data_IF_043454688081
#
_entry.id   IF_043454688081
#
_cell.length_a   1.000
_cell.length_b   1.000
_cell.length_c   1.000
_cell.angle_alpha   90.00
_cell.angle_beta   90.00
_cell.angle_gamma   90.00
#
_symmetry.space_group_name_H-M   'P 1'
#
loop_
_entity.id
_entity.type
_entity.pdbx_description
1 polymer ?
#
# COMPACT_ATOMS: atom_id res chain seq x y z
N UNK A 1 15.03 -45.43 -61.95
CA UNK A 1 15.29 -45.43 -60.71
C UNK A 1 15.61 -43.56 -60.34
N UNK A 2 14.22 -42.88 -60.79
CA UNK A 2 14.52 -41.22 -60.32
C UNK A 2 13.00 -40.96 -59.84
N UNK A 3 12.04 -41.52 -59.55
CA UNK A 3 10.54 -41.12 -58.32
C UNK A 3 11.17 -40.61 -57.11
N UNK A 4 11.59 -41.18 -56.46
CA UNK A 4 11.83 -42.10 -55.03
C UNK A 4 12.27 -40.03 -54.40
N UNK A 5 13.29 -39.87 -54.91
CA UNK A 5 13.80 -38.45 -54.61
C UNK A 5 13.34 -37.28 -54.78
N UNK A 6 12.33 -37.40 -55.57
CA UNK A 6 11.36 -35.64 -55.63
C UNK A 6 10.03 -35.48 -54.47
N UNK A 7 9.90 -36.60 -53.99
CA UNK A 7 8.49 -36.61 -52.58
C UNK A 7 9.56 -36.35 -51.66
N UNK A 8 10.55 -36.81 -51.04
CA UNK A 8 11.57 -36.69 -50.61
C UNK A 8 12.05 -34.85 -50.24
N UNK A 9 12.70 -34.66 -51.31
CA UNK A 9 12.42 -33.12 -51.67
C UNK A 9 11.37 -32.28 -50.69
N UNK A 10 10.31 -32.64 -51.39
CA UNK A 10 9.02 -31.75 -51.25
C UNK A 10 8.61 -32.07 -50.06
N UNK A 11 8.69 -32.81 -49.62
CA UNK A 11 8.50 -33.11 -47.21
C UNK A 11 9.59 -32.64 -46.87
N UNK A 12 10.71 -32.35 -47.31
CA UNK A 12 11.76 -31.23 -46.73
C UNK A 12 11.71 -30.34 -46.62
N UNK A 13 11.38 -29.61 -47.72
CA UNK A 13 10.60 -28.34 -48.15
C UNK A 13 9.42 -27.76 -47.42
N UNK A 14 8.19 -28.53 -46.93
CA UNK A 14 7.58 -28.27 -46.45
C UNK A 14 7.73 -28.25 -44.86
N UNK A 15 8.63 -29.09 -44.56
CA UNK A 15 9.35 -29.26 -43.14
C UNK A 15 10.07 -27.88 -43.14
N UNK A 16 10.70 -27.61 -44.19
CA UNK A 16 11.87 -26.23 -43.67
C UNK A 16 10.88 -24.43 -44.15
N UNK A 17 9.84 -24.91 -44.48
CA UNK A 17 9.17 -23.52 -44.82
C UNK A 17 8.06 -23.31 -43.62
N UNK A 18 7.73 -24.44 -43.07
CA UNK A 18 6.93 -25.17 -41.76
C UNK A 18 7.60 -24.38 -40.29
N UNK A 19 8.97 -24.42 -40.27
CA UNK A 19 9.14 -23.98 -39.30
C UNK A 19 9.73 -22.14 -39.18
N UNK A 20 9.33 -21.33 -40.37
CA UNK A 20 9.49 -20.09 -40.91
C UNK A 20 8.67 -19.00 -40.85
N UNK A 21 7.75 -19.23 -40.21
CA UNK A 21 6.28 -18.23 -40.40
C UNK A 21 6.01 -18.68 -39.17
N UNK A 22 6.27 -18.44 -37.98
CA UNK A 22 5.49 -18.55 -36.56
C UNK A 22 6.46 -17.11 -35.92
N UNK A 23 6.33 -16.02 -36.61
CA UNK A 23 6.56 -14.77 -36.47
C UNK A 23 5.35 -14.33 -35.92
N UNK A 24 4.70 -14.95 -34.51
CA UNK A 24 3.33 -14.15 -34.05
C UNK A 24 4.22 -13.38 -33.95
N UNK A 25 4.33 -11.71 -34.26
CA UNK A 25 3.97 -10.34 -33.84
C UNK A 25 2.31 -10.86 -32.66
N UNK A 26 2.86 -11.51 -31.49
CA UNK A 26 1.80 -11.20 -30.45
C UNK A 26 1.85 -9.70 -30.18
N UNK A 27 0.84 -9.23 -30.95
CA UNK A 27 0.50 -7.86 -30.72
C UNK A 27 -0.18 -8.04 -29.28
N UNK A 28 0.63 -7.67 -28.49
CA UNK A 28 0.36 -7.71 -26.59
C UNK A 28 -0.31 -6.53 -26.18
N UNK A 29 -1.44 -6.41 -26.00
CA UNK A 29 -1.71 -4.76 -25.90
C UNK A 29 -1.49 -4.41 -24.78
N UNK A 30 -0.58 -3.00 -24.82
CA UNK A 30 0.24 -2.82 -23.83
C UNK A 30 -0.99 -2.12 -22.43
N UNK A 31 -0.69 -2.34 -20.79
CA UNK A 31 -1.44 -2.13 -20.58
C UNK A 31 -1.64 -0.32 -20.50
N UNK A 32 -2.54 0.25 -20.87
CA UNK A 32 -2.69 2.03 -20.34
C UNK A 32 -2.57 2.52 -18.91
N UNK A 33 -1.55 3.31 -18.57
CA UNK A 33 -1.53 3.66 -16.83
C UNK A 33 -3.04 4.07 -16.61
N UNK A 34 -3.44 5.07 -17.61
CA UNK A 34 -4.68 5.94 -17.35
C UNK A 34 -5.84 5.05 -16.79
N UNK A 35 -5.81 3.23 -16.73
CA UNK A 35 -6.43 3.09 -15.96
C UNK A 35 -5.98 2.45 -14.85
N UNK A 36 -5.06 2.54 -14.82
CA UNK A 36 -4.14 2.31 -13.14
C UNK A 36 -4.79 3.79 -12.40
N UNK A 37 -4.57 4.59 -12.93
CA UNK A 37 -4.67 6.15 -12.23
C UNK A 37 -6.34 5.84 -12.03
N UNK A 38 -7.05 5.60 -12.96
CA UNK A 38 -8.51 5.73 -12.38
C UNK A 38 -9.09 4.68 -11.40
N UNK A 39 -8.01 3.65 -11.19
CA UNK A 39 -8.96 2.69 -9.91
C UNK A 39 -7.79 3.18 -9.11
N UNK A 40 -6.32 3.32 -8.62
CA UNK A 40 -6.26 4.01 -7.66
C UNK A 40 -6.47 5.82 -7.27
N UNK A 41 -7.10 6.44 -7.99
CA UNK A 41 -8.31 7.54 -7.59
C UNK A 41 -9.45 6.99 -7.05
N UNK A 42 -9.96 6.12 -7.68
CA UNK A 42 -11.49 5.50 -6.89
C UNK A 42 -11.02 4.87 -6.02
N UNK A 43 -9.91 4.51 -5.14
CA UNK A 43 -9.66 4.39 -3.72
C UNK A 43 -8.83 5.30 -3.09
N UNK A 44 -8.51 6.67 -3.61
CA UNK A 44 -7.79 7.65 -3.26
C UNK A 44 -6.38 7.18 -2.70
N UNK A 45 -5.88 6.27 -3.36
CA UNK A 45 -4.62 6.41 -3.29
C UNK A 45 -3.86 6.89 -3.92
N UNK A 46 -2.10 7.43 -3.40
CA UNK A 46 -1.38 8.12 -4.01
C UNK A 46 -0.52 8.31 -3.83
N UNK A 47 0.13 7.57 -2.84
CA UNK A 47 1.19 7.16 -1.95
C UNK A 47 1.37 5.66 -1.40
N UNK A 48 2.23 4.89 -0.75
CA UNK A 48 2.25 3.81 0.07
C UNK A 48 2.00 4.36 1.38
N UNK A 49 1.79 5.42 1.60
CA UNK A 49 1.08 6.39 3.15
C UNK A 49 -0.59 5.64 2.76
N UNK A 50 -1.05 6.51 2.03
CA UNK A 50 -2.42 6.49 1.62
C UNK A 50 -2.91 5.34 1.43
N UNK A 51 -2.18 3.78 1.28
CA UNK A 51 -2.73 2.40 0.97
C UNK A 51 -2.76 2.19 2.23
N UNK A 52 -2.17 2.34 3.46
CA UNK A 52 -2.08 1.92 4.44
C UNK A 52 -2.88 2.20 5.64
N UNK A 53 -3.29 3.79 5.33
CA UNK A 53 -4.13 4.98 5.93
C UNK A 53 -5.79 4.25 5.41
N UNK A 54 -6.14 3.93 4.56
CA UNK A 54 -7.41 3.21 4.17
C UNK A 54 -7.72 1.82 4.97
N UNK A 55 -6.82 1.50 5.85
CA UNK A 55 -7.18 0.12 6.63
C UNK A 55 -7.35 1.04 8.39
N UNK A 56 -6.86 2.10 8.31
CA UNK A 56 -7.04 3.14 9.54
C UNK A 56 -8.52 3.98 9.69
N UNK A 57 -8.45 4.13 8.79
CA UNK A 57 -10.37 4.96 8.71
C UNK A 57 -11.01 4.51 8.18
N UNK A 58 -11.15 3.00 7.10
CA UNK A 58 -11.84 2.19 7.07
C UNK A 58 -12.39 1.22 8.03
N UNK A 59 -12.79 1.11 8.62
CA UNK A 59 -12.57 -0.94 9.54
C UNK A 59 -13.04 -2.08 8.77
N UNK A 60 -14.81 -1.90 8.32
CA UNK A 60 -15.30 -3.29 8.42
C UNK A 60 -15.56 -3.05 6.36
N UNK A 61 -16.23 -1.85 6.06
CA UNK A 61 -16.41 -1.95 4.53
C UNK A 61 -14.81 -2.05 3.84
N UNK A 62 -13.94 -1.54 4.20
CA UNK A 62 -12.50 -1.81 3.35
C UNK A 62 -12.20 -2.62 2.14
N UNK A 63 -12.68 -4.18 2.99
CA UNK A 63 -12.60 -5.02 2.49
C UNK A 63 -13.53 -5.98 1.20
N UNK A 64 -14.66 -5.46 1.32
CA UNK A 64 -16.08 -5.56 -0.05
C UNK A 64 -15.58 -4.21 -1.26
N UNK A 65 -15.33 -3.39 -0.67
CA UNK A 65 -14.43 -1.93 -1.32
C UNK A 65 -13.33 -2.03 -2.33
N UNK A 66 -12.03 -2.95 -1.67
CA UNK A 66 -10.70 -3.69 -1.92
C UNK A 66 -10.93 -4.64 -2.82
N UNK A 67 -11.29 -5.54 -2.70
CA UNK A 67 -12.25 -6.77 -3.52
C UNK A 67 -12.68 -6.84 -5.27
N UNK A 68 -13.60 -6.35 -4.89
CA UNK A 68 -14.13 -5.61 -5.80
C UNK A 68 -13.57 -4.28 -7.14
N UNK A 69 -12.83 -3.86 -6.50
CA UNK A 69 -11.61 -2.96 -6.95
C UNK A 69 -10.99 -4.11 -7.79
N UNK A 70 -9.94 -4.54 -6.85
CA UNK A 70 -9.34 -5.38 -7.27
C UNK A 70 -9.06 -6.33 -8.31
N UNK A 71 -10.58 -6.45 -8.02
CA UNK A 71 -11.06 -8.01 -9.27
C UNK A 71 -10.93 -7.01 -10.44
N UNK A 72 -11.55 -5.80 -10.54
CA UNK A 72 -11.49 -4.94 -11.78
C UNK A 72 -10.13 -4.88 -12.46
N UNK A 73 -9.13 -4.68 -11.73
CA UNK A 73 -7.86 -4.87 -12.12
C UNK A 73 -6.83 -5.97 -12.37
N UNK A 74 -7.47 -7.17 -11.81
CA UNK A 74 -6.44 -8.11 -12.27
C UNK A 74 -7.41 -9.16 -13.02
N UNK A 75 -8.75 -8.79 -13.72
CA UNK A 75 -9.41 -8.83 -15.28
C UNK A 75 -8.78 -8.06 -15.98
N UNK A 76 -8.16 -6.91 -15.91
CA UNK A 76 -7.20 -5.76 -17.05
C UNK A 76 -6.30 -6.57 -16.97
N UNK A 77 -5.68 -6.90 -16.24
CA UNK A 77 -4.13 -6.98 -16.39
C UNK A 77 -4.12 -8.57 -17.30
N UNK A 78 -5.44 -9.42 -17.02
CA UNK A 78 -5.26 -10.93 -18.31
C UNK A 78 -5.76 -10.16 -19.49
N UNK A 79 -5.96 -9.07 -20.12
CA UNK A 79 -6.05 -8.46 -21.53
C UNK A 79 -5.26 -7.79 -22.46
N UNK A 80 -4.21 -7.56 -20.72
CA UNK A 80 -2.73 -6.72 -21.34
C UNK A 80 -1.86 -6.94 -20.70
N UNK A 81 -0.31 -6.34 -21.29
CA UNK A 81 0.56 -7.04 -20.77
C UNK A 81 1.39 -5.60 -19.96
N UNK A 82 1.89 -5.58 -18.70
CA UNK A 82 2.38 -4.59 -18.34
C UNK A 82 4.22 -4.43 -19.04
N UNK A 83 3.89 -3.41 -19.20
CA UNK A 83 5.32 -2.58 -19.94
C UNK A 83 6.15 -2.27 -18.76
N UNK A 84 5.61 -1.62 -17.62
CA UNK A 84 7.04 -1.61 -16.65
C UNK A 84 6.65 -2.30 -15.48
N UNK A 85 6.87 -3.25 -14.85
CA UNK A 85 6.66 -3.65 -13.75
C UNK A 85 6.81 -2.94 -12.83
N UNK A 86 7.76 -2.15 -12.95
CA UNK A 86 8.20 -1.42 -11.49
C UNK A 86 7.88 0.53 -11.84
N UNK A 87 6.57 0.62 -12.78
CA UNK A 87 5.73 2.20 -12.86
C UNK A 87 5.12 1.97 -11.44
N UNK A 88 4.99 3.28 -11.05
CA UNK A 88 4.72 3.80 -9.26
C UNK A 88 3.35 3.54 -9.15
N UNK A 89 2.47 3.32 -10.23
CA UNK A 89 0.94 2.89 -10.76
C UNK A 89 0.82 1.50 -10.39
N UNK A 90 1.63 0.71 -11.20
CA UNK A 90 2.02 -1.12 -10.92
C UNK A 90 2.32 -1.38 -9.60
N UNK A 91 3.35 -0.27 -8.94
CA UNK A 91 3.39 -1.12 -7.61
C UNK A 91 2.92 -0.75 -6.55
N UNK A 92 1.71 0.64 -6.89
CA UNK A 92 0.74 1.05 -5.61
C UNK A 92 -0.20 0.02 -5.69
N UNK A 93 -0.51 -0.51 -7.03
CA UNK A 93 -1.60 -1.24 -6.75
C UNK A 93 -1.00 -3.17 -6.23
N UNK A 94 0.18 -3.60 -6.35
CA UNK A 94 0.35 -4.18 -5.59
C UNK A 94 0.97 -3.94 -4.45
N UNK A 95 0.80 -3.16 -3.77
CA UNK A 95 0.92 -2.33 -2.40
C UNK A 95 -0.80 -2.58 -1.70
N UNK A 96 -1.81 -1.91 -2.69
CA UNK A 96 -3.52 -2.25 -2.26
C UNK A 96 -3.95 -3.81 -2.24
N UNK A 97 -2.90 -4.36 -3.17
CA UNK A 97 -3.40 -5.84 -3.15
C UNK A 97 -2.77 -6.56 -1.72
N UNK A 98 -1.68 -6.36 -1.91
CA UNK A 98 -0.79 -6.78 -0.19
C UNK A 98 -1.71 -6.21 0.89
N UNK A 99 -2.41 -5.16 1.18
CA UNK A 99 -2.79 -4.69 2.04
C UNK A 99 -4.14 -5.70 2.07
N UNK A 100 -5.15 -5.37 0.74
CA UNK A 100 -6.30 -6.54 0.69
C UNK A 100 -5.77 -7.66 1.19
N UNK A 101 -4.75 -8.58 0.74
CA UNK A 101 -4.35 -10.07 1.02
C UNK A 101 -4.40 -10.02 2.58
N UNK A 102 -3.47 -9.25 3.37
CA UNK A 102 -3.35 -9.11 4.40
C UNK A 102 -4.21 -8.81 5.88
N UNK A 103 -5.19 -8.08 5.23
CA UNK A 103 -6.24 -7.67 6.23
C UNK A 103 -7.76 -8.04 5.54
N UNK A 104 -7.87 -9.08 4.60
CA UNK A 104 -9.42 -9.13 4.37
C UNK A 104 -9.28 -10.43 4.27
N UNK A 105 -8.18 -11.11 3.21
CA UNK A 105 -8.05 -12.48 2.80
C UNK A 105 -7.90 -13.40 3.17
N UNK A 106 -6.34 -13.42 3.56
CA UNK A 106 -5.33 -14.08 4.21
C UNK A 106 -5.22 -14.70 5.43
N UNK A 107 -5.44 -13.91 6.08
CA UNK A 107 -5.31 -13.64 7.89
C UNK A 107 -6.14 -13.71 8.63
N UNK A 108 -7.09 -14.06 8.66
CA UNK A 108 -8.05 -13.69 9.76
C UNK A 108 -7.25 -13.72 10.84
N UNK A 109 -6.77 -14.23 11.63
CA UNK A 109 -5.89 -14.06 12.89
C UNK A 109 -5.53 -12.48 12.84
N UNK A 110 -4.87 -11.96 11.61
CA UNK A 110 -4.30 -10.92 11.81
C UNK A 110 -5.66 -9.59 11.83
N UNK A 111 -6.34 -9.93 11.02
CA UNK A 111 -7.36 -9.31 10.69
C UNK A 111 -7.73 -9.05 12.29
N UNK A 112 -8.49 -9.90 12.97
CA UNK A 112 -9.07 -9.82 13.84
C UNK A 112 -8.44 -9.20 15.58
N UNK A 113 -6.80 -9.44 14.99
CA UNK A 113 -5.96 -8.67 16.23
C UNK A 113 -5.80 -6.88 15.86
N UNK A 114 -5.41 -6.50 14.64
CA UNK A 114 -5.39 -5.33 13.90
C UNK A 114 -7.05 -4.90 14.47
N UNK A 115 -8.25 -5.26 14.29
CA UNK A 115 -9.41 -5.05 15.36
C UNK A 115 -9.43 -4.44 16.45
N UNK A 116 -8.65 -5.18 17.31
CA UNK A 116 -8.66 -4.87 18.94
C UNK A 116 -8.09 -3.66 19.21
N UNK A 117 -6.93 -3.30 18.15
CA UNK A 117 -6.23 -2.28 18.44
C UNK A 117 -6.77 -0.88 16.94
N UNK A 118 -7.63 -1.22 16.39
CA UNK A 118 -8.24 -0.05 15.68
C UNK A 118 -9.09 0.69 15.91
N UNK A 119 -9.66 0.71 16.80
CA UNK A 119 -9.94 1.81 17.78
C UNK A 119 -8.77 3.04 18.18
N UNK A 120 -8.00 2.65 19.07
CA UNK A 120 -6.82 3.52 19.34
C UNK A 120 -5.67 3.94 17.86
N UNK A 121 -6.02 2.99 17.32
CA UNK A 121 -4.90 3.66 15.70
C UNK A 121 -5.75 4.53 15.09
N UNK A 122 -7.37 4.77 14.87
CA UNK A 122 -8.22 5.29 14.71
C UNK A 122 -7.86 6.99 15.20
N UNK A 123 -7.70 6.86 15.90
CA UNK A 123 -7.58 8.18 17.18
C UNK A 123 -5.98 8.92 17.01
N UNK A 124 -4.98 8.30 16.12
CA UNK A 124 -3.72 8.86 15.84
C UNK A 124 -3.55 8.84 14.71
N UNK A 125 -4.49 8.68 13.83
CA UNK A 125 -4.90 9.00 12.23
C UNK A 125 -3.66 10.43 11.73
N UNK A 126 -4.90 11.58 12.56
CA UNK A 126 -4.36 13.05 12.26
C UNK A 126 -2.82 13.28 12.61
N UNK A 127 -2.32 12.22 13.57
CA UNK A 127 -0.80 12.55 14.42
C UNK A 127 0.23 11.60 12.99
N UNK A 128 -0.19 10.77 12.38
CA UNK A 128 0.50 10.04 11.55
C UNK A 128 0.74 10.44 10.27
N UNK A 129 0.10 11.51 9.80
CA UNK A 129 0.69 12.62 9.06
C UNK A 129 1.93 13.04 8.93
N UNK A 130 2.44 13.32 10.12
CA UNK A 130 4.03 13.64 10.60
C UNK A 130 4.88 12.61 10.19
N UNK A 131 4.61 11.34 9.85
CA UNK A 131 5.08 9.92 9.39
C UNK A 131 5.53 10.24 8.03
N UNK A 132 4.83 10.79 7.04
CA UNK A 132 4.41 10.36 6.47
C UNK A 132 6.07 10.91 5.23
N UNK A 133 6.52 9.88 4.22
CA UNK A 133 7.48 10.12 3.82
C UNK A 133 7.95 11.88 3.03
N UNK A 134 8.84 11.75 2.73
CA UNK A 134 9.00 12.98 1.31
C UNK A 134 8.35 12.76 0.33
N UNK A 135 8.37 13.58 -0.70
CA UNK A 135 7.76 13.42 -1.98
C UNK A 135 8.56 12.22 -2.60
N UNK A 136 7.90 11.29 -3.65
CA UNK A 136 8.71 10.27 -4.23
C UNK A 136 9.45 9.35 -3.90
N UNK A 137 9.55 9.36 -2.19
CA UNK A 137 10.70 8.89 -1.64
C UNK A 137 10.99 7.26 -1.90
N UNK A 138 9.76 6.74 -2.70
CA UNK A 138 10.00 5.39 -3.77
C UNK A 138 10.43 4.85 -4.89
N UNK A 139 10.35 6.34 -5.71
CA UNK A 139 10.55 6.27 -6.96
C UNK A 139 12.54 6.91 -6.68
N UNK A 140 13.27 6.68 -5.45
CA UNK A 140 14.59 7.26 -5.65
C UNK A 140 15.39 5.77 -5.88
N UNK A 141 16.02 5.89 -7.15
CA UNK A 141 17.08 5.13 -7.85
C UNK A 141 18.45 4.68 -6.73
N UNK A 142 18.63 5.47 -5.38
CA UNK A 142 19.46 5.24 -4.32
C UNK A 142 18.67 4.37 -3.71
N UNK A 143 19.42 2.93 -3.42
CA UNK A 143 18.73 2.39 -2.47
C UNK A 143 19.01 2.37 -1.08
N UNK A 144 20.28 3.01 -0.80
CA UNK A 144 20.03 3.63 0.70
C UNK A 144 19.29 4.64 1.14
N UNK A 145 19.31 5.53 0.59
CA UNK A 145 17.90 6.88 0.51
C UNK A 145 16.54 6.13 0.79
N UNK A 146 16.17 5.36 -0.50
CA UNK A 146 14.92 4.74 0.04
C UNK A 146 14.70 3.82 1.18
N UNK A 147 15.83 3.03 1.70
CA UNK A 147 15.64 2.18 2.51
C UNK A 147 15.98 3.34 4.17
N UNK A 148 16.40 4.43 3.96
CA UNK A 148 16.56 5.24 4.77
C UNK A 148 15.10 5.83 5.05
N UNK A 149 14.43 6.53 4.28
CA UNK A 149 13.45 6.64 4.27
C UNK A 149 12.08 5.97 4.77
N UNK A 150 12.32 4.68 4.69
CA UNK A 150 11.08 3.62 5.38
C UNK A 150 11.56 3.22 6.28
N UNK A 151 12.94 3.20 6.40
CA UNK A 151 13.12 3.06 8.14
C UNK A 151 12.32 4.39 9.42
N UNK A 152 12.57 5.34 8.35
CA UNK A 152 12.25 6.60 9.25
C UNK A 152 10.54 7.05 9.31
N UNK A 153 9.83 6.32 8.49
CA UNK A 153 8.48 5.87 8.40
C UNK A 153 7.78 4.99 9.55
N UNK A 154 8.67 4.10 9.21
CA UNK A 154 8.29 2.86 10.15
C UNK A 154 8.47 3.34 11.78
N UNK A 155 9.80 3.89 11.88
CA UNK A 155 9.96 4.49 13.10
C UNK A 155 8.88 5.21 13.51
N UNK A 156 8.86 6.23 12.64
CA UNK A 156 7.68 7.32 13.49
C UNK A 156 6.30 6.56 13.95
N UNK A 157 6.23 5.06 13.14
CA UNK A 157 4.93 4.93 12.90
C UNK A 157 4.83 4.06 14.40
N UNK A 158 5.66 3.45 14.59
CA UNK A 158 6.27 2.79 15.22
C UNK A 158 6.29 3.19 17.22
N UNK A 159 6.74 4.31 16.86
CA UNK A 159 6.85 5.71 18.23
C UNK A 159 5.53 5.86 18.75
N UNK A 160 5.11 6.86 18.08
CA UNK A 160 3.50 7.30 18.28
C UNK A 160 2.76 6.02 18.00
N UNK A 161 2.61 5.24 17.79
CA UNK A 161 1.50 4.17 18.13
C UNK A 161 1.82 3.47 19.91
N UNK A 162 2.99 2.83 19.99
CA UNK A 162 3.83 2.11 21.35
C UNK A 162 3.97 3.50 22.35
N UNK A 163 3.92 4.63 22.19
CA UNK A 163 3.47 5.54 23.01
C UNK A 163 2.02 5.79 23.81
N UNK A 164 0.67 5.75 22.55
CA UNK A 164 -0.28 5.44 23.11
C UNK A 164 -1.49 4.24 22.88
N UNK A 165 -1.16 3.63 22.51
CA UNK A 165 -1.80 2.35 21.81
C UNK A 165 -1.00 1.15 22.48
N UNK A 166 0.53 1.31 22.61
CA UNK A 166 1.20 0.19 23.28
C UNK A 166 1.55 -0.69 22.31
N UNK A 167 2.89 -1.49 22.66
CA UNK A 167 3.43 -2.31 22.17
C UNK A 167 2.92 -2.88 21.14
N UNK A 168 2.15 -3.83 21.19
CA UNK A 168 1.60 -5.26 20.62
C UNK A 168 1.10 -4.26 19.89
N UNK A 169 0.02 -3.25 19.59
CA UNK A 169 -0.61 -2.18 18.80
C UNK A 169 0.89 -2.08 17.59
N UNK A 170 1.54 -1.05 18.06
CA UNK A 170 2.81 -0.49 17.44
C UNK A 170 3.29 -1.64 16.38
N UNK A 171 3.67 -2.71 17.04
CA UNK A 171 4.26 -4.20 16.38
C UNK A 171 2.98 -4.93 15.09
N UNK A 172 1.55 -4.37 15.02
CA UNK A 172 0.54 -5.02 14.53
C UNK A 172 0.48 -4.36 13.36
N UNK A 173 0.49 -2.96 13.59
CA UNK A 173 0.55 -1.63 12.55
C UNK A 173 1.52 -1.66 11.62
N UNK A 174 2.74 -1.70 12.23
CA UNK A 174 4.26 -1.79 11.23
C UNK A 174 4.91 -3.12 10.59
N UNK A 175 3.77 -4.14 11.20
CA UNK A 175 4.02 -5.07 10.34
C UNK A 175 2.66 -5.36 8.74
N UNK A 176 1.44 -4.39 9.40
CA UNK A 176 0.60 -4.07 8.46
C UNK A 176 1.57 -2.84 7.27
N UNK A 177 2.20 -2.28 7.72
CA UNK A 177 2.67 -1.15 6.85
C UNK A 177 4.03 -1.95 5.66
N UNK A 178 4.69 -2.47 6.82
CA UNK A 178 5.91 -3.32 6.24
C UNK A 178 5.47 -4.08 5.15
N UNK A 179 4.45 -4.86 5.01
CA UNK A 179 3.89 -5.80 4.20
C UNK A 179 3.90 -4.68 2.66
N UNK A 180 2.47 -4.15 2.86
CA UNK A 180 2.22 -2.64 2.03
C UNK A 180 3.51 -2.00 1.26
N UNK A 181 4.59 -1.68 2.22
CA UNK A 181 5.84 -0.57 1.56
C UNK A 181 6.40 -1.98 0.25
N UNK A 182 6.71 -2.86 1.83
CA UNK A 182 7.84 -4.59 0.62
C UNK A 182 7.20 -4.82 -0.78
N UNK A 183 5.95 -4.23 -1.15
CA UNK A 183 4.93 -4.91 -2.06
C UNK A 183 5.28 -3.53 -3.19
N UNK A 184 5.28 -1.88 -2.64
CA UNK A 184 5.53 -0.83 -3.36
C UNK A 184 6.37 -0.87 -4.11
N UNK A 185 8.32 -1.02 -3.01
CA UNK A 185 8.90 -0.60 -3.50
C UNK A 185 9.60 -1.58 -4.32
N UNK A 186 10.80 -0.87 -5.12
CA UNK A 186 11.37 -1.69 -6.30
C UNK A 186 12.93 -2.48 -5.88
N UNK A 187 13.13 -1.95 -4.83
CA UNK A 187 14.45 -2.52 -4.12
C UNK A 187 14.29 -3.03 -2.85
N UNK A 188 14.89 -3.77 -2.50
CA UNK A 188 14.51 -4.85 -0.84
C UNK A 188 15.31 -4.45 0.35
N UNK A 189 14.44 -3.35 1.26
CA UNK A 189 15.41 -3.93 2.16
C UNK A 189 15.54 -4.40 3.56
N UNK A 190 17.13 -5.09 3.26
CA UNK A 190 17.35 -5.76 4.42
C UNK A 190 17.42 -5.89 6.07
N UNK A 191 17.28 -4.78 6.39
CA UNK A 191 17.66 -3.51 8.11
C UNK A 191 16.45 -2.85 8.51
N UNK A 192 15.02 -2.75 8.40
CA UNK A 192 13.57 -2.16 8.63
C UNK A 192 13.47 -2.95 10.11
N UNK A 193 13.92 -4.33 10.25
CA UNK A 193 12.81 -4.80 11.63
C UNK A 193 13.48 -4.54 13.11
N UNK A 194 14.53 -3.46 12.85
CA UNK A 194 14.67 -3.08 14.33
C UNK A 194 14.24 -1.75 14.75
N UNK A 195 13.23 -2.03 15.67
CA UNK A 195 12.38 -0.58 16.11
C UNK A 195 13.40 -0.16 17.16
N UNK A 196 13.19 1.37 17.43
CA UNK A 196 14.05 2.15 18.88
C UNK A 196 13.23 1.66 19.41
N UNK A 197 14.12 1.98 20.94
CA UNK A 197 13.12 1.53 22.00
C UNK A 197 12.83 2.97 22.38
N UNK A 198 11.26 2.46 23.15
CA UNK A 198 10.70 3.98 23.28
C UNK A 198 10.66 3.32 24.81
N UNK A 199 10.60 4.47 25.56
CA UNK A 199 10.78 4.30 27.35
C UNK A 199 9.55 4.38 28.21
N UNK A 200 8.63 5.29 27.55
CA UNK A 200 7.52 5.44 28.39
C UNK A 200 6.07 4.82 27.67
N UNK A 201 6.27 3.28 27.08
CA UNK A 201 5.26 2.27 26.11
C UNK A 201 4.04 2.44 27.04
N UNK A 202 2.82 2.97 26.77
CA UNK A 202 1.62 2.54 27.26
C UNK A 202 1.43 0.61 27.54
N UNK A 203 0.64 0.89 28.91
CA UNK A 203 0.56 -0.62 29.23
C UNK A 203 -0.75 -1.63 28.47
N UNK A 204 0.01 -2.50 28.16
CA UNK A 204 -1.23 -2.95 27.04
C UNK A 204 -2.89 -3.63 27.90
N UNK A 205 -2.72 -3.36 28.94
CA UNK A 205 -3.86 -3.35 29.96
C UNK A 205 -4.94 -2.09 29.75
N UNK A 206 -5.09 -1.33 29.25
CA UNK A 206 -5.61 -0.24 28.87
C UNK A 206 -6.32 -0.26 27.52
N UNK A 207 -5.72 -1.21 26.69
CA UNK A 207 -6.39 -1.17 25.47
C UNK A 207 -7.47 -3.04 25.37
N UNK A 208 -6.75 -3.75 25.94
CA UNK A 208 -7.51 -5.09 26.01
C UNK A 208 -8.59 -5.05 27.04
N UNK A 209 -8.87 -4.38 27.98
CA UNK A 209 -9.81 -4.04 28.84
C UNK A 209 -10.74 -3.04 28.64
N UNK A 210 -11.90 -3.59 27.74
CA UNK A 210 -12.98 -3.12 26.73
C UNK A 210 -13.34 -1.92 27.16
N UNK A 211 -13.71 -0.16 26.84
CA UNK A 211 -13.82 1.07 27.24
C UNK A 211 -12.56 2.03 27.79
N UNK A 212 -12.26 2.52 26.69
CA UNK A 212 -11.12 3.51 26.62
C UNK A 212 -11.40 4.71 27.47
N UNK A 213 -11.39 4.18 29.61
CA UNK A 213 -11.04 5.35 30.08
C UNK A 213 -10.01 6.26 29.80
N UNK A 214 -9.78 6.95 28.52
CA UNK A 214 -8.36 8.28 27.95
C UNK A 214 -8.50 8.90 29.09
N UNK A 215 -7.83 8.89 30.48
CA UNK A 215 -6.96 9.75 31.12
C UNK A 215 -5.74 9.89 30.30
N UNK A 216 -6.74 10.92 29.71
CA UNK A 216 -5.36 12.03 29.31
C UNK A 216 -5.05 12.54 30.41
N UNK A 217 -3.68 12.51 30.31
CA UNK A 217 -2.79 13.51 30.86
C UNK A 217 -2.86 14.73 30.14
N UNK A 218 -3.63 15.98 30.86
CA UNK A 218 -3.83 17.11 30.38
C UNK A 218 -2.43 18.00 29.55
N UNK A 219 -2.15 17.66 28.65
CA UNK A 219 -1.31 18.83 28.22
C UNK A 219 -2.14 19.87 27.64
N UNK A 220 -0.96 20.44 27.82
CA UNK A 220 -1.64 22.18 27.88
C UNK A 220 -1.91 22.73 26.60
N UNK A 221 -3.07 22.76 26.10
CA UNK A 221 -3.67 23.55 24.59
C UNK A 221 -3.44 25.08 25.56
N UNK A 222 -2.01 25.72 24.78
CA UNK A 222 -2.64 26.95 25.10
C UNK A 222 -3.22 27.23 23.94
N UNK A 223 -4.93 27.02 23.67
CA UNK A 223 -5.52 28.10 23.37
C UNK A 223 -5.48 29.63 22.44
N UNK A 224 -5.18 29.50 21.31
CA UNK A 224 -4.76 30.98 20.02
C UNK A 224 -5.78 30.45 18.95
N UNK A 225 -6.97 29.25 18.27
CA UNK A 225 -6.88 29.39 17.39
C UNK A 225 -8.76 29.80 16.98
N UNK A 226 -9.15 30.02 17.91
CA UNK A 226 -10.70 29.98 17.61
C UNK A 226 -11.37 31.21 17.49
N UNK A 227 -10.15 31.97 17.90
CA UNK A 227 -10.70 33.40 17.22
C UNK A 227 -10.39 33.79 15.89
N UNK A 228 -9.84 33.25 15.36
CA UNK A 228 -9.47 33.44 13.95
C UNK A 228 -10.55 32.90 12.64
N UNK A 229 -11.20 31.91 13.31
CA UNK A 229 -12.04 30.97 12.38
C UNK A 229 -13.45 31.74 12.37
N UNK A 230 -13.98 32.27 13.58
CA UNK A 230 -15.30 33.05 13.83
C UNK A 230 -15.02 34.39 12.96
N UNK A 231 -13.46 34.75 12.89
CA UNK A 231 -13.79 36.14 12.06
C UNK A 231 -13.78 35.87 10.73
N UNK A 232 -13.03 34.83 10.36
CA UNK A 232 -13.04 34.56 8.86
C UNK A 232 -14.27 34.09 8.18
N UNK A 233 -15.70 33.44 9.22
CA UNK A 233 -16.44 33.09 8.58
C UNK A 233 -17.56 34.33 9.02
N UNK A 234 -17.31 35.39 9.62
CA UNK A 234 -17.84 36.74 9.97
C UNK A 234 -17.61 37.45 8.39
N UNK A 235 -16.20 37.40 7.95
CA UNK A 235 -16.23 38.26 6.93
C UNK A 235 -16.91 37.78 5.66
N UNK A 236 -16.84 36.25 5.27
CA UNK A 236 -17.46 36.12 3.83
C UNK A 236 -19.34 36.41 4.10
N UNK A 237 -19.70 36.32 5.57
CA UNK A 237 -21.24 36.35 5.24
C UNK A 237 -21.49 38.23 5.13
N UNK A 238 -20.84 39.32 4.97
CA UNK A 238 -20.87 40.54 5.41
C UNK A 238 -20.12 41.28 3.53
N UNK A 239 -20.13 39.79 2.38
CA UNK A 239 -19.68 40.53 1.31
C UNK A 239 -20.87 39.63 0.43
#
# INVERSE_FOLDING_TARGET
MLQVNLKLYIILFIFLIGELTINHVICTVTCEENKLLKFLAGIQVWSPESIFDLAIIEQEAICNKLEEKLKNVEKYYTVCKQQNPHSLYVTLVAGVKALNDKVCCLNQDFFRQFLIYHPCLYELRDDFEECNGPPDWTEHSQTEKLCKNYKSILDCYYVKTAKVCGKDAALTITSLITDVIDNTITHSCKRIKKFPVVKDIMPESYIKGGSPKMLVPDMPIKSGTIVHIILFLLYFILL
#
